data_IF_833882473762
#
_entry.id   IF_833882473762
#
_cell.length_a   1.000
_cell.length_b   1.000
_cell.length_c   1.000
_cell.angle_alpha   90.00
_cell.angle_beta   90.00
_cell.angle_gamma   90.00
#
_symmetry.space_group_name_H-M   'P 1'
#
loop_
_entity.id
_entity.type
_entity.pdbx_description
1 polymer ?
#
# COMPACT_ATOMS: atom_id res chain seq x y z
N UNK A 1 3.63 -10.34 22.88
CA UNK A 1 4.43 -10.28 21.77
C UNK A 1 5.00 -11.60 20.85
N UNK A 2 5.10 -12.69 22.13
CA UNK A 2 5.24 -13.87 21.44
C UNK A 2 4.66 -14.75 19.83
N UNK A 3 3.19 -14.61 20.52
CA UNK A 3 2.38 -15.03 19.64
C UNK A 3 2.34 -14.22 18.86
N UNK A 4 1.63 -12.91 18.26
CA UNK A 4 2.24 -11.97 17.08
C UNK A 4 3.24 -12.08 16.84
N UNK A 5 4.65 -12.41 17.02
CA UNK A 5 5.75 -12.74 15.81
C UNK A 5 5.23 -14.33 15.43
N UNK A 6 4.72 -14.98 15.56
CA UNK A 6 4.51 -16.34 14.77
C UNK A 6 2.83 -16.13 14.11
N UNK A 7 2.12 -14.87 14.50
CA UNK A 7 1.34 -14.84 13.32
C UNK A 7 2.20 -13.99 12.23
N UNK A 8 2.85 -12.75 12.59
CA UNK A 8 3.57 -12.19 11.50
C UNK A 8 4.27 -12.51 10.75
N UNK A 9 5.62 -13.51 11.71
CA UNK A 9 6.98 -14.18 10.66
C UNK A 9 6.51 -15.06 9.69
N UNK A 10 5.20 -15.65 9.22
CA UNK A 10 5.07 -16.20 7.56
C UNK A 10 4.84 -15.07 6.97
N UNK A 11 4.61 -14.20 7.22
CA UNK A 11 4.32 -13.01 5.94
C UNK A 11 5.66 -12.47 5.75
N UNK A 12 6.81 -12.06 6.67
CA UNK A 12 8.11 -11.81 6.48
C UNK A 12 8.82 -12.96 5.60
N UNK A 13 8.87 -13.97 6.14
CA UNK A 13 9.52 -14.92 5.77
C UNK A 13 9.12 -15.18 4.45
N UNK A 14 8.06 -15.28 3.85
CA UNK A 14 7.46 -15.32 2.48
C UNK A 14 8.56 -14.23 1.65
N UNK A 15 8.78 -13.28 2.17
CA UNK A 15 9.69 -11.77 1.85
C UNK A 15 11.10 -12.05 1.63
N UNK A 16 11.48 -12.64 2.79
CA UNK A 16 12.35 -13.00 2.47
C UNK A 16 12.99 -14.24 1.69
N UNK A 17 12.48 -15.19 1.99
CA UNK A 17 12.11 -16.69 0.64
C UNK A 17 12.18 -15.83 -0.99
N UNK A 18 11.49 -15.04 -0.99
CA UNK A 18 11.66 -14.11 -2.30
C UNK A 18 12.75 -13.71 -2.77
N UNK A 19 13.36 -12.67 -1.75
CA UNK A 19 14.80 -12.37 -1.77
C UNK A 19 15.81 -13.07 -1.72
N UNK A 20 15.89 -13.81 -1.15
CA UNK A 20 16.88 -14.98 -1.23
C UNK A 20 16.93 -15.66 -2.85
N UNK A 21 15.37 -15.94 -2.98
CA UNK A 21 15.35 -16.48 -4.61
C UNK A 21 15.72 -15.72 -5.63
N UNK A 22 15.56 -14.75 -5.55
CA UNK A 22 16.62 -13.68 -6.91
C UNK A 22 17.59 -13.62 -6.70
N UNK A 23 18.17 -13.10 -5.45
CA UNK A 23 19.65 -12.76 -4.78
C UNK A 23 20.50 -14.06 -5.33
N UNK A 24 20.05 -15.57 -4.95
CA UNK A 24 20.57 -16.70 -5.93
C UNK A 24 20.26 -16.97 -7.34
N UNK A 25 19.46 -16.19 -7.78
CA UNK A 25 19.40 -16.26 -9.33
C UNK A 25 18.53 -17.77 -9.38
N UNK A 26 18.14 -18.09 -8.43
CA UNK A 26 16.96 -19.49 -8.42
C UNK A 26 15.65 -19.07 -9.09
N UNK A 27 15.50 -17.97 -8.92
CA UNK A 27 14.53 -16.98 -9.71
C UNK A 27 14.89 -16.05 -10.71
N UNK A 28 14.32 -16.03 -12.69
CA UNK A 28 15.29 -15.66 -13.16
C UNK A 28 14.93 -14.01 -12.59
N UNK A 29 15.24 -12.69 -13.13
CA UNK A 29 14.95 -11.69 -12.61
C UNK A 29 13.93 -10.84 -13.73
N UNK A 30 14.02 -11.66 -15.13
CA UNK A 30 12.90 -10.91 -15.74
C UNK A 30 11.45 -11.65 -15.06
N UNK A 31 11.45 -12.72 -14.58
CA UNK A 31 10.44 -13.76 -14.18
C UNK A 31 9.51 -12.81 -13.33
N UNK A 32 10.16 -12.06 -13.06
CA UNK A 32 9.89 -11.05 -11.53
C UNK A 32 8.52 -10.18 -12.42
N UNK A 33 8.90 -9.92 -13.09
CA UNK A 33 7.60 -8.80 -13.68
C UNK A 33 6.52 -9.96 -13.87
N UNK A 34 6.41 -11.30 -14.91
CA UNK A 34 5.53 -12.29 -14.82
C UNK A 34 4.35 -12.43 -13.60
N UNK A 35 5.78 -12.38 -12.44
CA UNK A 35 5.03 -13.01 -11.09
C UNK A 35 3.79 -11.69 -10.04
N UNK A 36 4.39 -10.19 -10.84
CA UNK A 36 3.73 -8.86 -10.14
C UNK A 36 2.69 -9.06 -11.36
N UNK A 37 1.94 -9.03 -12.85
CA UNK A 37 1.84 -9.36 -13.35
C UNK A 37 0.44 -9.86 -12.84
N UNK A 38 0.81 -11.43 -12.37
CA UNK A 38 0.02 -12.64 -11.99
C UNK A 38 -0.93 -11.79 -10.87
N UNK A 39 0.31 -11.53 -10.03
CA UNK A 39 -0.49 -11.04 -8.52
C UNK A 39 -1.23 -9.96 -9.21
N UNK A 40 -1.34 -8.52 -9.95
CA UNK A 40 -2.03 -7.66 -10.20
C UNK A 40 -3.33 -7.92 -10.73
N UNK A 41 -3.28 -8.39 -11.86
CA UNK A 41 -4.19 -8.90 -12.65
C UNK A 41 -5.37 -9.90 -12.97
N UNK A 42 -5.05 -10.79 -12.49
CA UNK A 42 -5.37 -12.38 -11.68
C UNK A 42 -6.17 -12.35 -10.13
N UNK A 43 -4.87 -12.40 -9.71
CA UNK A 43 -4.85 -12.75 -7.91
C UNK A 43 -5.82 -11.99 -7.13
N UNK A 44 -5.01 -10.37 -7.09
CA UNK A 44 -5.54 -9.36 -5.97
C UNK A 44 -6.90 -8.91 -6.61
N UNK A 45 -7.46 -9.12 -7.81
CA UNK A 45 -8.66 -8.93 -8.14
C UNK A 45 -9.87 -10.05 -7.62
N UNK A 46 -9.24 -11.10 -7.71
CA UNK A 46 -10.12 -12.13 -7.20
C UNK A 46 -10.18 -12.32 -5.60
N UNK A 47 -9.13 -11.58 -4.78
CA UNK A 47 -9.29 -11.54 -3.72
C UNK A 47 -10.03 -10.13 -2.81
N UNK A 48 -9.64 -9.17 -3.47
CA UNK A 48 -10.69 -7.94 -3.52
C UNK A 48 -11.94 -8.10 -3.68
N UNK A 49 -12.23 -9.16 -4.41
CA UNK A 49 -13.99 -9.49 -5.25
C UNK A 49 -14.31 -10.40 -3.90
N UNK A 50 -13.44 -11.34 -3.68
CA UNK A 50 -14.27 -11.89 -2.34
C UNK A 50 -14.34 -11.35 -1.22
N UNK A 51 -13.79 -10.65 -0.79
CA UNK A 51 -13.74 -9.63 0.63
C UNK A 51 -14.89 -8.55 0.04
N UNK A 52 -14.68 -7.99 -0.98
CA UNK A 52 -15.81 -7.05 -0.77
C UNK A 52 -17.44 -7.78 -1.12
N UNK A 53 -17.62 -9.11 -1.59
CA UNK A 53 -18.78 -9.57 -1.85
C UNK A 53 -18.99 -10.37 -0.23
N UNK A 54 -18.65 -10.76 0.43
CA UNK A 54 -18.46 -11.10 1.69
C UNK A 54 -18.30 -9.80 2.65
N UNK A 55 -18.39 -9.00 2.33
CA UNK A 55 -18.35 -7.68 3.89
C UNK A 55 -19.39 -7.08 3.61
N UNK A 56 -20.49 -6.14 4.42
CA UNK A 56 -21.83 -5.79 4.13
C UNK A 56 -21.15 -4.18 3.54
N UNK A 57 -22.18 -3.76 2.28
CA UNK A 57 -22.11 -2.23 1.88
C UNK A 57 -21.55 -1.41 2.81
N UNK A 58 -22.24 -1.19 3.86
CA UNK A 58 -22.40 -0.21 4.81
C UNK A 58 -20.80 -0.08 5.60
N UNK A 59 -20.06 -0.96 5.42
CA UNK A 59 -18.66 -1.12 5.72
C UNK A 59 -17.62 -0.15 4.87
N UNK A 60 -17.76 -0.69 3.58
CA UNK A 60 -17.20 -0.73 2.41
C UNK A 60 -17.66 1.23 2.08
N UNK A 61 -18.17 1.34 2.30
CA UNK A 61 -18.94 2.91 2.14
C UNK A 61 -18.56 3.51 3.66
N UNK A 62 -17.96 3.43 4.34
CA UNK A 62 -17.85 4.65 5.33
C UNK A 62 -17.01 5.48 5.59
N UNK A 63 -18.23 6.77 5.23
CA UNK A 63 -17.19 7.78 5.38
C UNK A 63 -16.89 8.44 6.08
N UNK A 64 -16.49 7.95 7.40
CA UNK A 64 -15.80 8.76 8.78
C UNK A 64 -14.82 7.75 8.50
N UNK A 65 -14.27 6.68 8.15
CA UNK A 65 -12.96 5.64 8.15
C UNK A 65 -12.31 6.34 6.56
N UNK A 66 -13.15 6.79 5.49
CA UNK A 66 -12.88 8.04 4.45
C UNK A 66 -11.99 8.89 4.51
N UNK A 67 -13.00 10.02 5.29
CA UNK A 67 -12.45 11.28 5.60
C UNK A 67 -11.66 11.34 6.72
N UNK A 68 -11.05 10.59 7.67
CA UNK A 68 -9.84 10.67 8.87
C UNK A 68 -9.10 9.95 8.00
N UNK A 69 -9.32 9.44 7.46
CA UNK A 69 -8.00 8.59 6.17
C UNK A 69 -7.53 9.54 5.67
N UNK A 70 -8.36 9.72 5.00
CA UNK A 70 -7.82 11.16 3.78
C UNK A 70 -7.23 12.42 4.33
N UNK A 71 -7.65 12.84 5.41
CA UNK A 71 -6.83 13.92 5.92
C UNK A 71 -5.05 13.63 6.30
N UNK A 72 -5.28 12.57 6.95
CA UNK A 72 -3.81 11.81 7.37
C UNK A 72 -3.45 11.74 6.35
N UNK A 73 -3.33 11.34 5.30
CA UNK A 73 -2.52 10.87 3.92
C UNK A 73 -2.58 12.41 2.97
N UNK A 74 -3.43 13.38 3.21
CA UNK A 74 -3.11 14.41 3.22
C UNK A 74 -2.03 15.18 3.55
N UNK A 75 -1.75 15.25 4.83
CA UNK A 75 -1.11 15.49 5.97
C UNK A 75 0.22 15.62 5.85
N UNK A 76 0.37 13.52 5.53
CA UNK A 76 1.31 12.82 5.44
C UNK A 76 2.01 13.24 4.28
N UNK A 77 1.62 13.18 2.89
CA UNK A 77 2.36 13.94 2.01
C UNK A 77 2.62 15.33 1.54
N UNK A 78 1.77 16.42 2.78
CA UNK A 78 2.14 17.50 2.34
C UNK A 78 3.52 17.76 3.10
N UNK A 79 3.57 16.64 4.64
CA UNK A 79 4.98 17.05 5.55
C UNK A 79 6.19 16.36 5.24
N UNK A 80 5.98 15.07 4.13
CA UNK A 80 6.86 13.91 3.65
C UNK A 80 7.43 15.15 2.61
N UNK A 81 6.90 15.99 1.77
CA UNK A 81 7.14 16.78 0.57
C UNK A 81 7.82 17.92 0.94
N UNK A 82 7.52 18.72 2.13
CA UNK A 82 8.36 19.79 3.27
C UNK A 82 9.37 19.18 3.74
N UNK A 83 9.40 17.96 4.43
CA UNK A 83 10.43 17.33 4.82
C UNK A 83 11.81 17.23 3.92
N UNK A 84 11.40 16.25 2.24
CA UNK A 84 12.26 16.43 1.68
C UNK A 84 12.87 16.67 0.41
N UNK A 85 11.91 18.39 0.11
CA UNK A 85 12.25 19.09 -1.09
C UNK A 85 13.58 19.81 -0.72
N UNK A 86 14.71 19.30 -1.81
CA UNK A 86 15.33 20.60 -1.35
C UNK A 86 15.89 21.06 -3.36
N UNK A 87 17.36 21.61 -2.97
CA UNK A 87 17.88 21.27 -4.20
C UNK A 87 18.31 20.31 -4.92
N UNK A 88 18.80 19.40 -4.26
CA UNK A 88 19.16 17.99 -5.08
C UNK A 88 17.92 16.93 -4.75
N UNK A 89 16.72 17.22 -3.83
CA UNK A 89 15.51 15.92 -4.14
C UNK A 89 14.83 16.87 -5.05
N UNK A 90 14.13 17.18 -5.95
CA UNK A 90 13.27 17.91 -6.71
C UNK A 90 11.96 17.14 -6.62
N UNK A 91 11.29 18.07 -7.18
CA UNK A 91 9.71 17.66 -6.88
C UNK A 91 9.48 16.44 -7.58
N UNK A 92 9.36 16.06 -8.75
CA UNK A 92 9.86 14.48 -8.73
C UNK A 92 10.01 13.53 -7.72
N UNK A 93 11.38 13.18 -7.28
CA UNK A 93 11.83 12.61 -6.12
C UNK A 93 11.05 13.01 -4.76
N UNK A 94 10.78 14.15 -4.62
CA UNK A 94 10.06 14.73 -3.11
C UNK A 94 8.51 13.52 -3.11
N UNK A 95 7.96 14.01 -4.51
CA UNK A 95 6.59 13.77 -4.56
C UNK A 95 6.04 11.71 -4.73
N UNK A 96 7.53 11.18 -4.79
CA UNK A 96 7.63 10.19 -5.22
C UNK A 96 8.03 9.37 -3.99
N UNK A 97 8.95 9.91 -3.39
CA UNK A 97 9.15 9.90 -1.86
C UNK A 97 7.98 9.84 -0.69
N UNK A 98 7.37 11.15 -1.23
CA UNK A 98 6.17 11.65 -0.45
C UNK A 98 4.97 10.34 -0.58
N UNK A 99 5.02 9.71 -1.50
CA UNK A 99 4.18 8.56 -2.09
C UNK A 99 4.76 7.55 -1.47
N UNK A 100 5.90 7.04 -1.10
CA UNK A 100 5.91 5.62 -1.25
C UNK A 100 6.27 6.06 1.23
N UNK A 101 5.99 6.89 1.71
CA UNK A 101 5.79 7.49 2.56
C UNK A 101 4.33 7.03 3.24
N UNK A 102 3.71 7.63 2.59
CA UNK A 102 2.29 7.82 3.08
C UNK A 102 1.66 6.54 2.31
N UNK A 103 1.74 5.77 1.28
CA UNK A 103 0.97 5.03 0.83
C UNK A 103 1.66 3.32 1.13
N UNK A 104 1.06 2.85 2.75
CA UNK A 104 1.46 1.37 3.13
C UNK A 104 0.96 0.22 2.02
N UNK A 105 1.43 -0.65 2.25
CA UNK A 105 1.45 -1.98 1.66
C UNK A 105 0.11 -2.84 2.01
N UNK A 106 -0.82 -2.24 2.15
CA UNK A 106 -2.42 -2.30 2.31
C UNK A 106 -2.93 -3.56 0.93
N UNK A 107 -2.82 -3.52 0.04
CA UNK A 107 -3.01 -4.34 -0.76
C UNK A 107 -2.89 -5.76 -0.92
N UNK A 108 -1.18 -6.02 -0.86
CA UNK A 108 -0.37 -6.84 -0.50
C UNK A 108 -0.36 -7.70 0.73
N UNK A 109 -0.32 -6.88 1.80
CA UNK A 109 0.02 -7.29 2.87
C UNK A 109 -0.93 -7.32 3.97
N UNK A 110 -1.15 -5.58 4.13
CA UNK A 110 -2.59 -5.60 5.31
C UNK A 110 -4.06 -6.21 4.88
N UNK A 111 -4.83 -6.45 3.66
CA UNK A 111 -5.86 -7.34 3.66
C UNK A 111 -5.55 -8.47 3.91
N UNK A 112 -4.55 -9.55 4.14
CA UNK A 112 -4.38 -11.16 4.67
C UNK A 112 -4.18 -10.91 6.01
N UNK A 113 -3.22 -9.79 6.26
CA UNK A 113 -2.49 -9.87 7.70
C UNK A 113 -3.55 -9.08 8.73
N UNK A 114 -4.32 -8.47 8.56
CA UNK A 114 -5.11 -8.15 9.23
C UNK A 114 -6.65 -8.45 9.05
N UNK A 115 -6.92 -9.21 8.28
CA UNK A 115 -7.93 -10.24 8.29
C UNK A 115 -7.78 -11.49 9.40
N UNK A 116 -6.35 -12.14 9.34
CA UNK A 116 -6.16 -12.90 9.91
C UNK A 116 -6.00 -12.17 11.45
N UNK A 117 -5.27 -11.40 11.53
CA UNK A 117 -5.03 -10.97 13.11
C UNK A 117 -6.64 -10.51 13.46
N UNK A 118 -7.21 -9.70 13.23
CA UNK A 118 -8.24 -9.01 13.55
C UNK A 118 -9.66 -10.04 12.93
N UNK A 119 -9.69 -10.41 12.39
CA UNK A 119 -11.11 -10.89 11.74
C UNK A 119 -11.45 -10.64 10.44
N UNK A 120 -12.35 -11.45 9.40
CA UNK A 120 -13.11 -10.65 8.57
C UNK A 120 -13.63 -8.90 8.66
N UNK A 121 -13.96 -8.60 10.02
CA UNK A 121 -14.36 -7.53 10.02
C UNK A 121 -13.79 -6.06 9.80
N UNK A 122 -12.15 -6.43 9.71
CA UNK A 122 -10.90 -5.46 9.45
C UNK A 122 -10.81 -5.31 7.95
N UNK A 123 -11.59 -5.93 7.46
CA UNK A 123 -11.30 -5.88 5.70
C UNK A 123 -12.39 -4.36 4.89
N UNK A 124 -13.41 -4.21 5.64
CA UNK A 124 -14.10 -3.22 5.50
C UNK A 124 -12.98 -1.85 5.26
N UNK A 125 -12.72 -1.37 6.83
CA UNK A 125 -11.93 -0.52 6.67
C UNK A 125 -10.64 -0.22 5.71
N UNK A 126 -10.12 -1.40 5.75
CA UNK A 126 -9.23 -1.95 4.86
C UNK A 126 -9.15 -1.38 3.42
N UNK A 127 -10.25 -2.21 2.82
CA UNK A 127 -10.42 -1.68 1.63
C UNK A 127 -10.95 -0.16 1.15
N UNK A 128 -11.28 0.68 2.38
CA UNK A 128 -11.69 1.86 2.44
C UNK A 128 -10.02 2.78 2.00
N UNK A 129 -9.31 2.16 2.77
CA UNK A 129 -7.83 2.48 3.27
C UNK A 129 -7.21 2.13 1.58
N UNK A 130 -7.82 1.40 1.13
CA UNK A 130 -7.01 1.39 -0.15
C UNK A 130 -7.75 2.15 -1.65
N UNK A 131 -8.56 2.49 -1.15
CA UNK A 131 -9.66 3.09 -2.53
C UNK A 131 -8.81 4.73 -1.75
N UNK A 132 -8.69 4.99 -1.16
CA UNK A 132 -7.68 6.20 -0.63
C UNK A 132 -6.90 6.52 -1.54
N UNK A 133 -5.66 5.57 -0.77
CA UNK A 133 -4.45 5.21 -1.16
C UNK A 133 -4.63 5.29 -3.10
N UNK A 134 -4.90 4.50 -3.52
CA UNK A 134 -4.94 4.27 -5.08
C UNK A 134 -5.22 5.23 -6.14
N UNK A 135 -6.80 6.25 -5.12
CA UNK A 135 -7.43 7.22 -5.92
C UNK A 135 -6.47 8.49 -5.42
N UNK A 136 -6.43 8.81 -4.32
CA UNK A 136 -6.08 10.01 -4.15
C UNK A 136 -4.83 10.16 -3.89
N UNK A 137 -4.41 9.58 -2.67
CA UNK A 137 -2.66 9.83 -2.60
C UNK A 137 -1.74 9.84 -4.12
N UNK A 138 -2.35 8.57 -4.56
CA UNK A 138 -1.35 8.23 -5.86
C UNK A 138 -1.71 9.23 -6.93
N UNK A 139 -2.96 9.84 -6.89
CA UNK A 139 -3.36 10.59 -8.33
C UNK A 139 -2.15 11.87 -7.80
N UNK A 140 -2.62 12.48 -6.18
CA UNK A 140 -2.21 13.50 -6.09
C UNK A 140 -0.39 13.60 -6.10
N UNK A 141 -0.19 12.80 -5.47
CA UNK A 141 1.79 12.69 -5.66
C UNK A 141 2.17 12.28 -7.36
N UNK A 142 1.51 11.86 -8.09
CA UNK A 142 1.58 11.58 -9.52
C UNK A 142 1.36 13.50 -9.78
N UNK A 143 0.37 13.64 -9.64
CA UNK A 143 0.73 15.44 -9.93
C UNK A 143 1.52 16.01 -9.51
N UNK A 144 1.35 16.21 -8.54
CA UNK A 144 2.63 16.92 -7.77
C UNK A 144 4.35 17.03 -8.10
N UNK A 145 4.56 16.06 -8.64
CA UNK A 145 5.80 15.07 -9.34
C UNK A 145 5.76 15.75 -10.46
N UNK A 146 5.14 16.73 -11.42
CA UNK A 146 5.12 17.32 -12.47
C UNK A 146 5.06 18.95 -12.20
N UNK A 147 4.82 19.44 -11.27
CA UNK A 147 5.27 20.55 -10.76
C UNK A 147 6.41 21.40 -10.98
N UNK A 148 7.73 20.58 -11.14
CA UNK A 148 8.82 21.31 -11.70
C UNK A 148 8.67 21.76 -13.14
N UNK A 149 9.01 22.98 -13.29
CA UNK A 149 9.01 23.78 -14.03
C UNK A 149 9.35 23.20 -15.77
N UNK A 150 10.50 22.18 -16.04
CA UNK A 150 10.78 21.57 -17.44
C UNK A 150 9.72 20.44 -17.51
N UNK A 151 8.35 20.37 -16.61
CA UNK A 151 7.33 19.17 -17.20
C UNK A 151 6.00 20.19 -17.38
N UNK A 152 5.76 21.24 -17.29
CA UNK A 152 4.62 21.96 -17.64
C UNK A 152 3.92 22.63 -16.72
N UNK A 153 4.71 22.88 -15.34
CA UNK A 153 4.13 23.61 -14.21
C UNK A 153 2.48 23.09 -13.95
N UNK A 154 1.88 24.19 -13.64
CA UNK A 154 0.37 23.61 -13.24
C UNK A 154 -0.85 23.03 -14.34
N UNK A 155 -0.39 23.09 -16.02
CA UNK A 155 -1.50 22.52 -16.52
C UNK A 155 -0.90 20.81 -16.71
N UNK A 156 0.94 20.61 -16.32
CA UNK A 156 1.03 19.33 -16.64
C UNK A 156 0.91 18.73 -15.68
N UNK A 157 1.07 19.28 -14.00
CA UNK A 157 -0.09 18.78 -12.89
C UNK A 157 -1.19 18.11 -13.27
N UNK A 158 -1.84 18.92 -14.06
CA UNK A 158 -3.60 18.12 -14.19
C UNK A 158 -3.53 17.40 -15.60
N UNK A 159 -2.82 17.64 -16.25
CA UNK A 159 -2.92 16.66 -17.02
C UNK A 159 -2.22 15.03 -16.81
N UNK A 160 -1.07 15.21 -15.73
CA UNK A 160 -0.64 13.72 -14.78
C UNK A 160 -1.76 13.40 -14.17
N UNK A 161 -2.51 14.15 -13.33
CA UNK A 161 -3.38 13.85 -12.36
C UNK A 161 -4.98 13.02 -13.52
N UNK A 162 -5.03 13.57 -14.55
CA UNK A 162 -5.94 12.93 -15.99
C UNK A 162 -5.79 11.36 -16.28
N UNK A 163 -4.01 11.48 -15.92
CA UNK A 163 -3.33 10.08 -16.57
C UNK A 163 -3.20 9.24 -15.63
N UNK A 164 -3.34 9.64 -14.14
CA UNK A 164 -3.44 9.04 -13.23
C UNK A 164 -4.65 8.30 -13.01
N UNK A 165 -5.76 9.54 -12.74
CA UNK A 165 -7.29 8.83 -12.45
C UNK A 165 -7.55 7.44 -13.99
N UNK A 166 -7.02 7.83 -15.28
CA UNK A 166 -7.04 6.97 -16.28
C UNK A 166 -6.69 5.67 -15.82
N UNK A 167 -5.47 5.57 -15.25
CA UNK A 167 -4.55 4.47 -14.50
C UNK A 167 -5.17 3.52 -13.64
N UNK A 168 -5.60 4.35 -12.88
CA UNK A 168 -6.90 4.04 -11.45
C UNK A 168 -7.95 3.05 -11.90
N UNK A 169 -8.87 3.68 -13.54
CA UNK A 169 -10.19 3.14 -13.96
C UNK A 169 -9.79 1.83 -15.01
N UNK A 170 -8.02 2.19 -15.59
CA UNK A 170 -7.82 0.91 -16.30
C UNK A 170 -7.60 -0.86 -15.71
N UNK A 171 -7.04 0.42 -14.40
CA UNK A 171 -6.50 -0.67 -13.38
C UNK A 171 -7.99 -1.85 -12.54
N UNK A 172 -8.29 -3.18 -12.94
CA UNK A 172 -8.64 -3.98 -12.61
C UNK A 172 -9.12 -4.22 -11.39
N UNK A 173 -8.46 -3.79 -9.89
CA UNK A 173 -8.55 -3.71 -8.44
C UNK A 173 -9.70 -2.64 -7.84
N UNK A 174 -9.53 -1.51 -8.07
CA UNK A 174 -10.78 -0.88 -7.99
C UNK A 174 -12.34 -1.48 -8.51
N UNK A 175 -12.51 -2.45 -9.60
CA UNK A 175 -13.50 -2.83 -10.79
C UNK A 175 -14.02 -4.77 -9.49
N UNK A 176 -12.83 -4.89 -9.30
CA UNK A 176 -13.09 -5.74 -8.40
C UNK A 176 -13.87 -5.65 -6.91
N UNK A 177 -13.34 -4.55 -6.31
CA UNK A 177 -13.92 -3.99 -5.21
C UNK A 177 -15.47 -3.56 -5.25
N UNK A 178 -15.45 -3.08 -6.24
CA UNK A 178 -16.50 -2.54 -6.93
C UNK A 178 -17.79 -4.06 -7.12
N UNK A 179 -17.22 -4.70 -7.69
CA UNK A 179 -18.06 -5.95 -8.51
C UNK A 179 -18.39 -6.72 -7.44
N UNK A 180 -17.58 -6.71 -6.27
CA UNK A 180 -17.77 -7.09 -4.67
C UNK A 180 -18.62 -6.58 -4.25
N UNK A 181 -18.36 -5.27 -4.01
CA UNK A 181 -19.64 -4.58 -3.35
C UNK A 181 -20.79 -4.30 -3.59
N UNK A 182 -20.94 -4.82 -5.05
CA UNK A 182 -22.47 -5.05 -5.80
C UNK A 182 -23.34 -6.40 -5.32
N UNK A 183 -21.87 -7.15 -5.68
CA UNK A 183 -22.51 -8.27 -5.45
C UNK A 183 -23.00 -9.00 -3.81
N UNK A 184 -22.43 -8.30 -2.82
CA UNK A 184 -22.75 -8.51 -1.70
C UNK A 184 -24.31 -7.10 -1.50
N UNK A 185 -24.04 -6.06 -1.89
CA UNK A 185 -25.34 -5.53 -1.81
C UNK A 185 -26.85 -6.24 -2.41
N UNK A 186 -26.57 -6.89 -3.68
CA UNK A 186 -27.65 -7.71 -3.91
C UNK A 186 -27.55 -9.09 -3.49
N UNK A 187 -27.23 -9.38 -2.56
CA UNK A 187 -26.66 -11.18 -2.32
C UNK A 187 -26.59 -12.23 -3.42
N UNK A 188 -25.80 -11.66 -4.34
CA UNK A 188 -25.25 -12.54 -5.45
C UNK A 188 -24.58 -12.96 -5.33
N UNK A 189 -24.20 -14.24 -5.13
CA UNK A 189 -23.23 -15.60 -5.47
C UNK A 189 -22.67 -16.05 -6.87
N UNK A 190 -21.47 -15.90 -7.30
CA UNK A 190 -20.79 -16.43 -8.15
C UNK A 190 -21.43 -18.09 -8.68
N UNK A 191 -21.27 -18.78 -9.71
CA UNK A 191 -21.47 -19.75 -9.83
C UNK A 191 -20.54 -21.19 -9.63
N UNK A 192 -21.07 -22.25 -8.70
CA UNK A 192 -19.84 -22.60 -7.74
C UNK A 192 -18.57 -23.30 -8.52
N UNK A 193 -18.31 -23.41 -10.00
CA UNK A 193 -17.29 -23.65 -10.78
C UNK A 193 -16.40 -22.26 -10.61
N UNK A 194 -17.24 -21.24 -10.89
CA UNK A 194 -16.38 -20.25 -11.04
C UNK A 194 -16.03 -19.70 -9.88
N UNK A 195 -16.50 -19.45 -8.78
CA UNK A 195 -16.64 -19.33 -7.72
C UNK A 195 -15.73 -19.82 -7.24
N UNK A 196 -14.98 -21.16 -7.02
CA UNK A 196 -14.05 -22.18 -6.66
C UNK A 196 -12.76 -21.60 -7.40
N UNK A 197 -12.73 -21.15 -8.82
CA UNK A 197 -11.72 -20.67 -9.48
C UNK A 197 -11.27 -19.27 -9.34
N UNK A 198 -11.55 -18.45 -8.60
CA UNK A 198 -11.78 -16.92 -8.41
C UNK A 198 -11.54 -17.39 -6.98
N UNK A 199 -11.60 -18.48 -5.64
CA UNK A 199 -11.02 -18.19 -4.33
C UNK A 199 -9.78 -19.17 -4.55
N UNK A 200 -9.58 -19.41 -5.51
CA UNK A 200 -8.28 -20.58 -5.24
C UNK A 200 -6.78 -19.26 -6.27
N UNK A 201 -7.46 -18.28 -7.20
CA UNK A 201 -6.55 -17.27 -7.41
C UNK A 201 -6.28 -16.19 -6.17
N UNK A 202 -7.73 -16.26 -5.71
CA UNK A 202 -7.69 -15.06 -4.12
C UNK A 202 -6.40 -16.24 -2.96
N UNK A 203 -6.46 -16.79 -3.05
CA UNK A 203 -5.82 -17.96 -1.35
C UNK A 203 -4.41 -17.52 -2.58
N UNK A 204 -3.81 -17.52 -3.79
CA UNK A 204 -2.56 -17.56 -4.11
C UNK A 204 -1.77 -16.42 -3.97
N UNK A 205 -3.19 -15.02 -3.94
CA UNK A 205 -2.60 -13.52 -3.81
C UNK A 205 -2.30 -13.14 -2.81
N UNK A 206 -1.79 -13.55 -1.63
CA UNK A 206 -0.78 -12.92 -0.49
C UNK A 206 0.63 -13.62 -0.76
N UNK A 207 0.20 -14.86 -0.30
CA UNK A 207 1.83 -15.84 -0.84
C UNK A 207 2.53 -15.17 -2.01
N UNK A 208 2.17 -15.28 -3.27
CA UNK A 208 2.84 -15.00 -4.33
C UNK A 208 3.14 -13.52 -4.41
N UNK A 209 2.01 -12.55 -3.46
CA UNK A 209 2.89 -10.92 -3.65
C UNK A 209 3.95 -10.74 -2.40
N UNK A 210 3.80 -11.14 -1.84
CA UNK A 210 5.14 -11.47 -0.53
C UNK A 210 6.04 -11.64 -0.96
N UNK A 211 6.35 -12.85 -1.90
CA UNK A 211 7.78 -13.38 -2.51
C UNK A 211 7.71 -13.06 -3.47
N UNK A 212 6.93 -12.02 -4.17
CA UNK A 212 7.02 -10.71 -5.32
C UNK A 212 8.22 -10.00 -4.66
N UNK A 213 7.26 -9.13 -4.14
CA UNK A 213 8.15 -8.06 -2.95
C UNK A 213 9.33 -8.31 -2.58
N UNK A 214 9.99 -9.44 -2.34
CA UNK A 214 11.67 -9.71 -1.88
C UNK A 214 12.09 -10.03 -2.78
N UNK A 215 11.39 -10.71 -4.14
CA UNK A 215 12.35 -10.42 -5.47
C UNK A 215 12.68 -9.15 -5.70
N UNK A 216 11.22 -8.34 -5.83
CA UNK A 216 11.70 -7.16 -6.48
C UNK A 216 12.73 -6.24 -5.76
N UNK A 217 12.93 -6.09 -4.22
CA UNK A 217 14.01 -5.87 -3.09
C UNK A 217 14.98 -5.88 -3.64
N UNK A 218 15.16 -7.07 -3.59
CA UNK A 218 16.56 -8.16 -4.54
C UNK A 218 17.25 -7.35 -5.32
N UNK A 219 16.21 -7.48 -6.81
CA UNK A 219 16.59 -6.70 -8.40
C UNK A 219 16.89 -5.75 -7.75
N UNK A 220 16.39 -4.44 -7.24
CA UNK A 220 16.60 -3.35 -6.79
C UNK A 220 17.63 -3.10 -6.30
N UNK A 221 18.16 -3.83 -5.17
CA UNK A 221 19.52 -3.75 -4.71
C UNK A 221 21.06 -4.37 -5.90
N UNK A 222 20.54 -5.02 -7.05
CA UNK A 222 21.40 -5.72 -7.75
C UNK A 222 21.98 -4.59 -9.00
N UNK A 223 20.79 -3.36 -8.99
CA UNK A 223 20.79 -3.23 -10.57
C UNK A 223 20.78 -1.65 -10.04
N UNK A 224 21.36 -1.39 -8.71
CA UNK A 224 21.81 -0.12 -8.49
C UNK A 224 23.04 0.29 -8.37
N UNK A 225 23.68 1.52 -9.12
CA UNK A 225 24.85 1.83 -9.67
C UNK A 225 25.44 2.51 -8.39
N UNK A 226 24.93 3.48 -8.19
CA UNK A 226 25.55 4.14 -7.17
C UNK A 226 24.54 4.33 -5.52
N UNK A 227 25.75 4.69 -4.93
CA UNK A 227 25.10 4.43 -3.50
C UNK A 227 24.26 5.92 -2.83
N UNK A 228 22.54 5.93 -2.77
CA UNK A 228 22.07 7.04 -2.10
C UNK A 228 22.46 7.49 -0.73
N UNK A 229 22.55 8.10 -0.40
CA UNK A 229 23.15 8.74 1.24
C UNK A 229 21.76 8.18 1.85
N UNK A 230 22.11 7.63 3.69
CA UNK A 230 21.19 7.45 4.36
C UNK A 230 20.29 8.26 4.46
N UNK A 231 20.85 9.69 4.85
CA UNK A 231 19.75 10.40 4.53
C UNK A 231 18.77 10.52 3.55
N UNK A 232 18.72 10.13 2.73
CA UNK A 232 17.74 10.25 1.52
C UNK A 232 16.76 9.30 1.68
N UNK A 233 16.53 7.96 2.14
CA UNK A 233 15.55 6.61 2.17
C UNK A 233 15.17 6.68 3.75
N UNK A 234 16.28 6.71 4.78
CA UNK A 234 15.98 6.44 5.86
C UNK A 234 15.20 7.33 7.23
N UNK A 235 14.67 8.48 6.39
CA UNK A 235 13.73 9.76 7.30
C UNK A 235 12.55 8.99 6.22
N UNK A 236 12.22 8.75 5.06
CA UNK A 236 11.26 8.77 4.49
C UNK A 236 10.34 7.50 5.46
N UNK A 237 11.24 6.34 5.37
CA UNK A 237 10.71 4.90 5.88
C UNK A 237 10.38 4.85 7.47
N UNK A 238 11.28 6.17 8.09
CA UNK A 238 10.78 5.88 9.35
C UNK A 238 9.58 7.16 9.86
N UNK A 239 9.41 8.37 8.45
CA UNK A 239 7.71 8.50 8.53
C UNK A 239 6.86 7.64 8.64
N UNK A 240 7.19 6.70 7.32
CA UNK A 240 6.51 5.30 7.16
C UNK A 240 5.71 4.60 8.29
N UNK A 241 7.01 4.58 9.39
CA UNK A 241 6.36 3.21 10.28
C UNK A 241 5.96 3.74 11.64
N UNK A 242 6.71 4.86 11.89
CA UNK A 242 6.43 5.66 13.13
C UNK A 242 5.29 7.28 13.09
N UNK A 243 5.66 7.81 12.28
CA UNK A 243 4.90 9.22 11.98
C UNK A 243 3.47 8.72 11.45
N UNK A 244 3.20 8.01 10.32
CA UNK A 244 2.61 8.02 9.32
C UNK A 244 1.02 7.17 10.87
N UNK A 245 1.23 6.13 11.24
CA UNK A 245 0.22 5.17 12.10
C UNK A 245 -0.10 6.39 13.65
N UNK A 246 1.05 7.00 14.01
CA UNK A 246 0.97 7.77 15.27
C UNK A 246 -0.09 9.37 14.57
N UNK A 247 -0.05 10.24 13.50
CA UNK A 247 -1.00 10.60 12.91
C UNK A 247 -2.35 10.07 12.51
N UNK A 248 -2.32 9.18 12.02
CA UNK A 248 -3.68 8.32 12.04
C UNK A 248 -4.14 8.19 13.47
N UNK A 249 -3.38 7.63 14.27
CA UNK A 249 -4.03 7.73 16.15
C UNK A 249 -4.48 8.77 16.19
N UNK A 250 -3.61 10.06 16.18
CA UNK A 250 -4.02 11.57 16.72
C UNK A 250 -4.66 12.01 16.44
N UNK A 251 -5.31 11.73 14.90
CA UNK A 251 -6.34 12.46 13.90
C UNK A 251 -7.63 11.86 14.60
N UNK A 252 -7.27 10.11 14.36
CA UNK A 252 -8.70 9.09 14.56
C UNK A 252 -9.34 9.43 15.93
N UNK A 253 -8.58 9.64 17.01
CA UNK A 253 -8.69 9.99 18.47
C UNK A 253 -9.10 11.69 18.42
N UNK A 254 -8.93 12.40 17.90
CA UNK A 254 -9.33 13.96 18.10
C UNK A 254 -10.78 13.80 17.26
N UNK A 255 -10.84 12.88 16.35
CA UNK A 255 -12.03 12.99 15.20
C UNK A 255 -13.25 12.61 16.24
N UNK A 256 -12.84 10.91 16.69
CA UNK A 256 -13.99 10.58 17.94
C UNK A 256 -14.50 11.58 19.26
N UNK A 257 -13.64 12.17 19.28
CA UNK A 257 -13.69 13.33 20.64
C UNK A 257 -14.21 14.54 20.31
N UNK A 258 -14.46 15.01 18.52
CA UNK A 258 -15.23 15.44 17.85
C UNK A 258 -16.55 15.27 17.84
N UNK A 259 -17.14 14.15 17.82
CA UNK A 259 -18.38 13.53 18.15
C UNK A 259 -18.64 12.73 16.30
N UNK A 260 -17.41 12.74 15.19
CA UNK A 260 -17.27 11.44 14.65
C UNK A 260 -17.37 10.27 14.46
N UNK A 261 -18.59 9.63 13.86
CA UNK A 261 -18.63 8.22 13.84
C UNK A 261 -17.93 7.34 13.56
N UNK A 262 -17.04 7.49 14.44
CA UNK A 262 -15.52 6.86 13.98
C UNK A 262 -15.54 5.29 15.20
N UNK A 263 -15.52 4.09 14.68
CA UNK A 263 -15.78 2.95 15.70
C UNK A 263 -14.35 2.98 16.35
N UNK A 264 -13.91 2.47 17.75
CA UNK A 264 -12.61 2.17 18.46
C UNK A 264 -12.01 0.83 17.14
N UNK A 265 -12.76 0.49 16.74
CA UNK A 265 -12.24 -1.27 15.61
C UNK A 265 -11.40 -0.53 14.47
N UNK A 266 -12.38 0.79 13.97
CA UNK A 266 -12.07 0.69 12.49
C UNK A 266 -10.42 1.73 12.93
N UNK A 267 -11.05 2.35 13.49
CA UNK A 267 -9.55 3.56 13.99
C UNK A 267 -8.22 2.25 14.47
N UNK A 268 -8.52 1.16 15.25
CA UNK A 268 -7.18 0.57 15.59
C UNK A 268 -6.63 -0.04 13.80
N UNK A 269 -8.08 -0.69 13.50
CA UNK A 269 -7.22 -0.88 11.64
C UNK A 269 -6.74 -0.11 10.82
N UNK A 270 -7.24 1.11 11.11
CA UNK A 270 -6.21 1.87 9.91
C UNK A 270 -5.15 2.69 10.68
N UNK A 271 -4.51 2.31 12.12
CA UNK A 271 -3.61 2.60 12.59
C UNK A 271 -2.80 1.38 12.22
N UNK A 272 -3.13 0.15 12.25
CA UNK A 272 -2.01 -0.82 12.08
C UNK A 272 -2.13 -1.59 10.38
N UNK A 273 -3.11 -0.49 9.70
CA UNK A 273 -2.53 -0.11 8.21
C UNK A 273 -2.01 0.89 8.01
N UNK A 274 -1.82 2.11 8.53
CA UNK A 274 -0.33 2.86 8.41
C UNK A 274 0.46 2.14 9.21
N UNK A 275 1.08 1.53 10.16
CA UNK A 275 2.31 0.74 10.46
C UNK A 275 2.70 0.00 9.23
N UNK A 276 2.25 -0.38 8.28
CA UNK A 276 2.35 -1.61 7.57
C UNK A 276 3.64 -1.06 6.64
N UNK A 277 4.37 -1.59 6.27
CA UNK A 277 5.95 -1.45 5.15
C UNK A 277 5.05 -0.23 4.34
N UNK A 278 5.82 0.48 3.26
CA UNK A 278 5.57 1.06 2.36
C UNK A 278 4.93 -0.02 0.98
N UNK A 279 4.76 0.73 0.09
CA UNK A 279 3.96 -0.55 -0.97
C UNK A 279 4.78 -0.67 -2.10
N UNK A 280 5.08 -1.96 -2.06
CA UNK A 280 5.95 -2.01 -3.47
C UNK A 280 5.90 -1.67 -4.80
N UNK A 281 4.78 -1.64 -5.62
CA UNK A 281 3.96 -1.11 -6.69
C UNK A 281 4.71 0.55 -6.61
N UNK A 282 4.62 1.34 -5.91
CA UNK A 282 5.52 2.47 -6.08
C UNK A 282 6.66 2.73 -6.81
N UNK A 283 7.58 1.76 -6.43
CA UNK A 283 8.99 1.23 -7.38
C UNK A 283 8.38 0.90 -8.89
N UNK A 284 7.13 0.69 -9.24
CA UNK A 284 7.00 0.79 -10.55
C UNK A 284 6.69 1.94 -11.56
N UNK A 285 5.64 2.81 -10.10
CA UNK A 285 4.92 3.99 -10.62
C UNK A 285 6.35 5.11 -10.82
N UNK A 286 7.27 4.59 -9.99
CA UNK A 286 8.70 6.00 -9.58
C UNK A 286 9.48 5.35 -10.87
N UNK A 287 9.45 4.40 -11.59
CA UNK A 287 10.60 4.03 -13.29
C UNK A 287 9.03 4.80 -14.03
N UNK A 288 7.98 4.53 -14.35
CA UNK A 288 6.92 4.91 -15.27
C UNK A 288 7.21 6.27 -15.53
N UNK A 289 7.70 7.10 -14.23
CA UNK A 289 7.17 8.68 -13.93
C UNK A 289 8.82 9.11 -13.90
N UNK A 290 10.06 8.25 -14.43
CA UNK A 290 11.01 8.59 -14.02
C UNK A 290 11.45 9.31 -12.99
N UNK A 291 11.36 8.82 -11.94
CA UNK A 291 11.95 9.28 -10.60
C UNK A 291 13.10 8.34 -9.96
N UNK A 292 14.04 8.76 -9.16
CA UNK A 292 14.84 7.96 -8.71
C UNK A 292 14.02 6.60 -7.99
N UNK A 293 13.72 6.03 -9.09
CA UNK A 293 13.80 4.54 -8.44
C UNK A 293 14.65 3.51 -7.86
N UNK A 294 16.08 4.16 -7.35
CA UNK A 294 16.65 3.55 -6.47
C UNK A 294 16.59 3.46 -5.02
N UNK A 295 16.62 4.70 -4.89
CA UNK A 295 15.95 5.54 -3.21
C UNK A 295 15.07 4.79 -3.12
N UNK A 296 13.75 4.71 -3.90
CA UNK A 296 12.28 4.40 -3.91
C UNK A 296 12.48 2.97 -2.98
N UNK A 297 13.47 2.42 -3.92
CA UNK A 297 13.46 0.91 -3.11
C UNK A 297 14.40 0.58 -2.59
N UNK A 298 15.18 1.49 -1.95
CA UNK A 298 15.52 1.74 -0.21
C UNK A 298 14.82 1.92 0.37
N UNK A 299 14.01 3.08 0.06
CA UNK A 299 12.52 3.60 1.26
C UNK A 299 11.93 2.32 1.71
N UNK A 300 11.76 1.18 0.60
CA UNK A 300 10.69 0.07 0.85
C UNK A 300 11.39 -0.87 1.67
N UNK A 301 12.31 -1.53 1.13
CA UNK A 301 13.57 -2.04 2.00
C UNK A 301 13.72 -1.77 3.18
N UNK A 302 14.15 -0.45 3.51
CA UNK A 302 14.20 -0.51 4.80
C UNK A 302 12.78 -0.73 5.85
N UNK A 303 11.91 0.46 5.02
CA UNK A 303 10.71 0.23 5.84
C UNK A 303 10.07 -1.49 5.94
N UNK A 304 10.49 -2.16 5.14
CA UNK A 304 9.85 -4.13 5.41
C UNK A 304 10.50 -4.47 5.87
N UNK A 305 12.10 -4.50 5.96
CA UNK A 305 12.70 -5.02 7.23
C UNK A 305 12.10 -4.77 8.62
N UNK A 306 12.05 -3.49 8.97
CA UNK A 306 11.72 -2.47 10.13
C UNK A 306 10.92 -2.92 10.48
N UNK A 307 9.66 -2.71 9.81
CA UNK A 307 8.23 -3.29 9.68
C UNK A 307 8.00 -4.62 10.57
N UNK A 308 9.19 -5.42 10.34
CA UNK A 308 8.49 -6.74 11.33
C UNK A 308 8.73 -6.84 12.75
N UNK A 309 9.27 -5.75 13.14
CA UNK A 309 9.41 -4.99 14.62
C UNK A 309 8.50 -4.03 15.15
N UNK A 310 8.80 -2.81 14.07
CA UNK A 310 7.58 -2.00 14.37
C UNK A 310 5.81 -2.17 14.30
N UNK A 311 5.67 -2.77 13.20
CA UNK A 311 4.37 -3.24 13.11
C UNK A 311 4.20 -4.50 14.61
N UNK A 312 4.75 -5.24 14.76
CA UNK A 312 4.70 -6.19 15.41
C UNK A 312 4.19 -5.79 17.20
N UNK A 313 4.91 -4.70 17.59
CA UNK A 313 5.54 -3.62 18.26
C UNK A 313 3.50 -2.76 18.67
N UNK A 314 3.30 -3.00 17.29
CA UNK A 314 2.35 -2.03 17.30
C UNK A 314 0.94 -2.73 17.52
N UNK A 315 0.86 -3.67 16.73
CA UNK A 315 -0.08 -4.98 16.72
C UNK A 315 0.20 -5.01 18.59
N UNK A 316 1.16 -5.72 19.51
CA UNK A 316 1.21 -5.63 20.88
C UNK A 316 0.45 -4.86 21.85
N UNK A 317 0.63 -3.09 21.28
CA UNK A 317 -0.04 -2.60 22.05
C UNK A 317 -1.31 -1.52 21.90
N UNK A 318 -1.92 -2.30 20.65
CA UNK A 318 -3.04 -2.19 20.45
C UNK A 318 -4.17 -2.95 20.36
N UNK A 319 -3.95 -4.60 20.29
CA UNK A 319 -4.44 -5.81 20.02
C UNK A 319 -4.33 -6.56 21.35
#
# INVERSE_FOLDING_TARGET
MLNILWVTFPFFALVGCGFVAARRRLLPLDAIGGLNGFVLFFALPCMLYRFGSTTPIAQLLDASVFGVYLLCALVMVAFAVAMTLSERIRWNDAAFGALVAAFPNTGFMGVPLLATLLGPKSVGPVIVVIVVDMVVTSSLCIALSRLDGAAGGAKGALEAAGKALRGVVANPMPWAIVLGGVASAIDYQLPAPLQKTAWLLADAASPVALFTIGAVLARAQMTVDHPSPLSDYVPPALMTLLLHPLLVLCVGVAAIQLGVPLDRFSLTVMVLVAALPSASNVSLLSERFQADTGRIARIILVSTVAAFVTFSAAVSWLV
#
